data_IF_155969492323
#
_entry.id   IF_155969492323
#
_cell.length_a   1.000
_cell.length_b   1.000
_cell.length_c   1.000
_cell.angle_alpha   90.00
_cell.angle_beta   90.00
_cell.angle_gamma   90.00
#
_symmetry.space_group_name_H-M   'P 1'
#
loop_
_entity.id
_entity.type
_entity.pdbx_description
1 polymer ?
#
# COMPACT_ATOMS: atom_id res chain seq x y z
N UNK A 1 7.91 -15.89 -6.46
CA UNK A 1 6.42 -15.83 -5.98
C UNK A 1 6.15 -15.07 -5.75
N UNK A 2 5.38 -14.19 -6.04
CA UNK A 2 5.31 -13.01 -5.47
C UNK A 2 4.60 -12.87 -3.64
N UNK A 3 5.43 -12.19 -2.67
CA UNK A 3 4.93 -13.00 -0.96
C UNK A 3 4.25 -11.55 -0.70
N UNK A 4 3.23 -11.70 -1.50
CA UNK A 4 2.05 -10.85 -0.44
C UNK A 4 0.82 -11.52 0.45
N UNK A 5 0.74 -10.80 1.22
CA UNK A 5 0.08 -11.02 2.12
C UNK A 5 -1.45 -11.11 1.86
N UNK A 6 -2.44 -11.78 2.55
CA UNK A 6 -3.78 -11.98 1.81
C UNK A 6 -4.77 -10.60 1.90
N UNK A 7 -4.41 -10.45 2.98
CA UNK A 7 -4.87 -8.76 3.48
C UNK A 7 -4.46 -7.83 2.86
N UNK A 8 -3.33 -7.37 2.43
CA UNK A 8 -2.64 -6.36 1.64
C UNK A 8 -3.37 -6.14 -0.08
N UNK A 9 -3.60 -7.38 -0.32
CA UNK A 9 -4.41 -7.54 -1.60
C UNK A 9 -5.89 -6.79 -1.17
N UNK A 10 -6.51 -7.21 -0.45
CA UNK A 10 -8.01 -7.13 -0.16
C UNK A 10 -7.91 -5.33 0.17
N UNK A 11 -6.55 -4.85 1.14
CA UNK A 11 -7.06 -3.37 1.39
C UNK A 11 -6.27 -2.64 0.20
N UNK A 12 -5.43 -3.16 -0.75
CA UNK A 12 -5.02 -2.34 -1.98
C UNK A 12 -6.17 -2.45 -2.91
N UNK A 13 -7.12 -3.47 -3.40
CA UNK A 13 -8.32 -3.72 -3.58
C UNK A 13 -9.05 -2.39 -3.41
N UNK A 14 -9.25 -2.49 -1.88
CA UNK A 14 -10.47 -1.59 -1.60
C UNK A 14 -9.91 -0.37 -2.16
N UNK A 15 -8.61 0.30 -1.38
CA UNK A 15 -8.33 1.82 -1.84
C UNK A 15 -8.28 2.03 -3.05
N UNK A 16 -8.10 1.09 -3.95
CA UNK A 16 -8.59 1.38 -5.32
C UNK A 16 -9.85 1.90 -5.73
N UNK A 17 -10.63 1.16 -5.77
CA UNK A 17 -11.81 1.85 -5.69
C UNK A 17 -12.53 2.75 -5.01
N UNK A 18 -12.17 3.13 -3.64
CA UNK A 18 -12.20 4.15 -2.75
C UNK A 18 -11.80 5.70 -3.97
N UNK A 19 -10.46 5.67 -4.47
CA UNK A 19 -9.93 6.42 -5.36
C UNK A 19 -10.45 6.48 -6.54
N UNK A 20 -11.09 5.73 -7.29
CA UNK A 20 -11.73 5.77 -8.34
C UNK A 20 -13.45 6.61 -8.71
N UNK A 21 -13.92 6.20 -7.23
CA UNK A 21 -15.53 6.42 -6.35
C UNK A 21 -15.07 7.98 -6.26
N UNK A 22 -14.02 9.07 -5.58
CA UNK A 22 -13.69 10.12 -5.32
C UNK A 22 -13.02 10.97 -6.56
N UNK A 23 -12.64 10.24 -7.77
CA UNK A 23 -12.23 11.17 -9.01
C UNK A 23 -13.34 11.11 -9.44
N UNK A 24 -14.25 10.08 -9.59
CA UNK A 24 -15.51 10.30 -10.35
C UNK A 24 -16.66 11.23 -9.96
N UNK A 25 -16.40 11.25 -8.64
CA UNK A 25 -17.80 12.17 -7.48
C UNK A 25 -17.12 13.81 -7.99
N UNK A 26 -15.47 13.97 -8.17
CA UNK A 26 -15.23 15.21 -8.08
C UNK A 26 -15.45 15.61 -9.35
N UNK A 27 -15.37 14.96 -10.42
CA UNK A 27 -15.52 15.35 -12.20
C UNK A 27 -17.16 15.73 -12.17
N UNK A 28 -18.12 14.80 -11.43
CA UNK A 28 -19.84 15.03 -11.31
C UNK A 28 -19.91 16.03 -11.01
N UNK A 29 -19.35 16.76 -9.78
CA UNK A 29 -19.60 17.49 -9.18
C UNK A 29 -19.05 18.98 -9.85
N UNK A 30 -17.87 18.84 -11.16
CA UNK A 30 -17.70 19.77 -11.59
C UNK A 30 -18.42 20.29 -12.75
N UNK A 31 -19.15 18.91 -13.80
CA UNK A 31 -20.28 19.25 -14.26
C UNK A 31 -21.52 19.77 -14.11
N UNK A 32 -21.75 19.91 -12.32
CA UNK A 32 -22.60 20.59 -11.97
C UNK A 32 -22.39 22.39 -11.90
N UNK A 33 -21.25 22.47 -11.65
CA UNK A 33 -20.87 23.82 -11.62
C UNK A 33 -20.36 23.94 -10.36
N UNK A 34 -20.76 23.11 -8.82
CA UNK A 34 -20.11 22.89 -7.66
C UNK A 34 -18.78 22.62 -8.11
N UNK A 35 -18.05 23.96 -7.87
CA UNK A 35 -16.54 23.53 -7.68
C UNK A 35 -16.02 23.69 -6.14
N UNK A 36 -16.76 23.51 -5.46
CA UNK A 36 -16.67 23.72 -3.74
C UNK A 36 -16.26 22.18 -3.59
N UNK A 37 -17.91 21.68 -3.82
CA UNK A 37 -17.53 20.52 -3.99
C UNK A 37 -17.04 19.19 -4.37
N UNK A 38 -16.39 19.60 -5.89
CA UNK A 38 -15.24 19.06 -6.55
C UNK A 38 -13.85 19.02 -5.92
N UNK A 39 -14.01 20.31 -5.39
CA UNK A 39 -12.35 20.53 -4.43
C UNK A 39 -12.28 19.49 -3.32
N UNK A 40 -13.44 19.01 -2.54
CA UNK A 40 -13.66 18.63 -1.43
C UNK A 40 -13.47 17.11 -1.28
N UNK A 41 -14.01 16.63 -2.91
CA UNK A 41 -13.61 14.96 -3.78
C UNK A 41 -12.33 15.15 -3.75
N UNK A 42 -11.26 16.09 -4.34
CA UNK A 42 -9.83 15.33 -4.63
C UNK A 42 -9.41 15.52 -3.75
N UNK A 43 -9.81 16.44 -2.27
CA UNK A 43 -8.69 16.29 -1.15
C UNK A 43 -9.03 15.09 -0.78
N UNK A 44 -10.20 13.99 -0.91
CA UNK A 44 -10.36 12.48 -0.47
C UNK A 44 -9.37 11.91 -1.43
N UNK A 45 -9.59 12.31 -3.09
CA UNK A 45 -8.91 11.45 -3.54
C UNK A 45 -7.06 11.50 -3.24
N UNK A 46 -6.82 12.45 -3.10
CA UNK A 46 -5.46 12.52 -2.83
C UNK A 46 -5.04 12.01 -1.19
N UNK A 47 -6.19 12.32 -0.13
CA UNK A 47 -5.90 11.31 0.95
C UNK A 47 -5.54 10.22 0.40
N UNK A 48 -6.71 9.25 -0.10
CA UNK A 48 -6.55 7.85 -0.47
C UNK A 48 -5.08 7.29 -1.36
N UNK A 49 -4.91 8.57 -2.15
CA UNK A 49 -3.61 8.30 -2.96
C UNK A 49 -2.51 7.68 -1.66
N UNK A 50 -2.25 8.41 -1.08
CA UNK A 50 -1.11 8.68 -0.06
C UNK A 50 -1.27 7.80 0.78
N UNK A 51 -2.52 6.98 1.07
CA UNK A 51 -2.66 5.56 1.60
C UNK A 51 -1.99 4.59 0.76
N UNK A 52 -2.45 4.55 -0.26
CA UNK A 52 -2.01 3.75 -1.55
C UNK A 52 -0.38 3.70 -1.79
N UNK A 53 -0.24 5.07 -2.03
CA UNK A 53 1.57 5.21 -1.76
C UNK A 53 1.96 4.24 -0.85
N UNK A 54 1.64 4.58 0.83
CA UNK A 54 2.20 4.07 1.60
C UNK A 54 2.27 2.61 2.05
N UNK A 55 1.54 2.09 1.29
CA UNK A 55 0.98 0.58 1.00
C UNK A 55 2.20 -0.17 -0.10
N UNK A 56 2.40 0.79 -1.15
CA UNK A 56 3.43 0.30 -1.97
C UNK A 56 4.27 0.15 -1.57
N UNK A 57 5.24 1.61 -0.74
CA UNK A 57 6.32 1.45 0.43
C UNK A 57 6.86 0.47 1.07
N UNK A 58 5.81 -0.08 1.91
CA UNK A 58 5.48 -1.10 3.02
C UNK A 58 6.08 -2.39 2.18
N UNK A 59 5.33 -2.62 1.41
CA UNK A 59 5.44 -3.94 0.09
C UNK A 59 6.78 -4.02 -0.26
N UNK A 60 7.23 -2.77 -0.78
CA UNK A 60 9.07 -2.74 -1.62
C UNK A 60 10.02 -3.00 -0.25
N UNK A 61 9.59 -2.81 1.07
CA UNK A 61 10.62 -2.76 1.52
C UNK A 61 10.49 -4.23 2.47
N UNK A 62 9.35 -4.71 2.54
CA UNK A 62 9.02 -5.80 2.79
C UNK A 62 10.08 -7.05 1.36
N UNK A 63 9.38 -6.70 0.17
CA UNK A 63 9.74 -7.87 -0.99
C UNK A 63 11.93 -7.34 -0.54
N UNK A 64 12.48 -6.35 -0.06
CA UNK A 64 13.14 -5.96 -0.14
C UNK A 64 13.92 -6.99 1.04
N UNK A 65 13.27 -7.60 2.16
CA UNK A 65 13.66 -8.07 3.70
C UNK A 65 13.48 -9.11 3.03
N UNK A 66 12.89 -10.15 2.10
CA UNK A 66 12.44 -11.52 1.67
C UNK A 66 13.95 -11.92 0.62
N UNK A 67 14.07 -10.76 -0.09
CA UNK A 67 15.30 -11.24 -0.60
C UNK A 67 16.48 -11.27 -0.06
N UNK A 68 17.26 -10.53 0.42
CA UNK A 68 18.07 -10.31 1.77
C UNK A 68 18.26 -11.86 2.51
N UNK A 69 16.77 -12.14 3.18
CA UNK A 69 16.51 -13.48 4.00
C UNK A 69 16.84 -14.61 3.28
N UNK A 70 16.41 -14.42 1.47
CA UNK A 70 16.31 -15.42 0.71
C UNK A 70 18.01 -15.94 0.21
N UNK A 71 18.81 -14.64 0.59
CA UNK A 71 20.75 -14.58 0.06
C UNK A 71 21.56 -15.11 1.14
N UNK A 72 20.58 -14.99 2.19
CA UNK A 72 21.15 -15.14 3.85
C UNK A 72 21.41 -16.68 3.91
N UNK A 73 20.14 -17.17 3.56
CA UNK A 73 20.08 -18.95 3.67
C UNK A 73 20.67 -19.35 2.94
N UNK A 74 20.77 -18.95 1.73
CA UNK A 74 21.45 -19.57 0.85
C UNK A 74 22.79 -19.86 0.88
N UNK A 75 23.39 -18.75 1.73
CA UNK A 75 24.50 -18.84 2.05
C UNK A 75 24.96 -19.65 3.66
N UNK A 76 23.87 -20.46 3.94
CA UNK A 76 24.01 -21.36 4.81
C UNK A 76 23.69 -20.31 6.30
N UNK A 77 23.04 -19.17 6.21
CA UNK A 77 23.10 -18.13 7.59
C UNK A 77 21.77 -18.82 8.36
N UNK A 78 21.55 -19.79 9.28
CA UNK A 78 20.23 -19.25 9.82
C UNK A 78 19.96 -18.89 10.51
N UNK A 79 19.14 -17.81 9.92
CA UNK A 79 18.06 -16.19 10.20
C UNK A 79 17.74 -16.52 11.48
N UNK A 80 16.74 -18.05 11.59
CA UNK A 80 15.82 -18.71 12.95
C UNK A 80 16.18 -18.37 14.07
N UNK A 81 17.42 -18.77 13.71
CA UNK A 81 18.58 -18.84 15.24
C UNK A 81 19.40 -17.26 16.08
N UNK A 82 19.10 -16.34 15.13
CA UNK A 82 19.32 -14.81 15.47
C UNK A 82 18.12 -14.40 15.73
N UNK A 83 17.16 -13.98 14.85
CA UNK A 83 16.06 -13.64 15.72
C UNK A 83 15.21 -14.03 17.24
N UNK A 84 15.40 -15.06 17.84
CA UNK A 84 15.20 -15.62 18.83
C UNK A 84 16.59 -14.91 20.23
N UNK A 85 17.80 -14.34 19.71
CA UNK A 85 18.49 -13.97 20.56
C UNK A 85 18.23 -12.28 21.03
N UNK A 86 17.57 -12.12 19.97
CA UNK A 86 17.28 -10.56 20.07
C UNK A 86 15.90 -9.87 20.83
N UNK A 87 15.02 -10.96 21.76
CA UNK A 87 13.95 -10.72 22.20
C UNK A 87 14.31 -11.75 23.61
N UNK A 88 15.54 -11.89 23.91
CA UNK A 88 16.08 -11.96 25.34
C UNK A 88 16.33 -10.67 26.11
#
# INVERSE_FOLDING_TARGET
MMNVLPGDIEHGASLLEHCKFYVSRAYLELEHGDLQAADRWIEEYRRCRRELDELLRRKREHDQLAELIATLQERGINITAIIRKGNE
#
